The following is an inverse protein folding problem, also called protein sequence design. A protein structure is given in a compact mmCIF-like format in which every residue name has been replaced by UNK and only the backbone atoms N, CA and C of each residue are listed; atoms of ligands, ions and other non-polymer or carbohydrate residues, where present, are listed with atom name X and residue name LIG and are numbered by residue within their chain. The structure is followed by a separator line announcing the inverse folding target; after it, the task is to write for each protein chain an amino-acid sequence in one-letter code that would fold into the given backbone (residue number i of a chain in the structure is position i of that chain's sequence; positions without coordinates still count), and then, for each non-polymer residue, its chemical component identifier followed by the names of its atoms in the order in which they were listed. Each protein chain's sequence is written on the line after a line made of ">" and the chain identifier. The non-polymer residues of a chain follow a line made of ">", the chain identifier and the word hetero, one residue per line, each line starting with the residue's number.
data_IF_922585785632
#
_entry.id   IF_922585785632
#
_cell.length_a   1.000
_cell.length_b   1.000
_cell.length_c   1.000
_cell.angle_alpha   90.00
_cell.angle_beta   90.00
_cell.angle_gamma   90.00
#
_symmetry.space_group_name_H-M   'P 1'
#
loop_
_entity.id
_entity.type
_entity.pdbx_description
1 polymer ?
#
# COMPACT_ATOMS: atom_id res chain seq x y z
N UNK A 1 -9.63 0.32 45.37
CA UNK A 1 -10.09 0.39 44.14
C UNK A 1 -9.18 0.74 43.28
N UNK A 2 -7.97 1.98 43.87
CA UNK A 2 -7.29 2.69 43.22
C UNK A 2 -5.69 1.82 42.80
N UNK A 3 -5.60 0.30 43.34
CA UNK A 3 -4.94 -0.40 42.66
C UNK A 3 -4.70 -1.31 41.28
N UNK A 4 -6.37 -1.56 41.08
CA UNK A 4 -6.59 -2.02 39.88
C UNK A 4 -6.52 -1.28 39.01
N UNK A 5 -7.09 -0.26 39.08
CA UNK A 5 -6.48 0.96 37.91
C UNK A 5 -5.33 1.32 37.16
N UNK A 6 -4.47 1.19 38.38
CA UNK A 6 -3.16 1.62 38.30
C UNK A 6 -2.53 0.14 37.10
N UNK A 7 -3.24 -1.02 37.69
CA UNK A 7 -2.96 -2.35 36.48
C UNK A 7 -3.27 -2.77 35.41
N UNK A 8 -4.30 -1.81 34.83
CA UNK A 8 -4.76 -1.87 33.63
C UNK A 8 -4.52 -1.08 32.80
N UNK A 9 -3.75 0.10 33.21
CA UNK A 9 -3.34 1.64 32.73
C UNK A 9 -2.00 0.98 32.32
N UNK A 10 -1.32 -0.18 32.65
CA UNK A 10 0.53 -0.42 32.69
C UNK A 10 0.01 -1.43 31.84
N UNK A 11 -1.00 -2.22 31.82
CA UNK A 11 -1.59 -3.60 30.40
C UNK A 11 -1.63 -2.70 29.29
N UNK A 12 -2.24 -1.70 29.29
CA UNK A 12 -2.66 -0.80 28.12
C UNK A 12 -1.35 -0.33 26.98
N UNK A 13 -0.32 0.15 28.14
CA UNK A 13 0.96 1.12 27.89
C UNK A 13 1.66 -0.35 27.09
N UNK A 14 1.83 -1.10 27.73
CA UNK A 14 2.62 -2.52 27.32
C UNK A 14 1.51 -3.00 25.75
N UNK A 15 0.88 -2.80 25.65
CA UNK A 15 0.15 -3.26 24.49
C UNK A 15 0.22 -2.93 23.53
N UNK A 16 0.10 -1.30 23.84
CA UNK A 16 0.77 -0.49 22.65
C UNK A 16 1.64 -0.14 22.40
N UNK A 17 2.55 -0.79 23.15
CA UNK A 17 4.14 -0.52 23.10
C UNK A 17 4.73 -1.73 22.01
N UNK A 18 3.78 -3.07 22.41
CA UNK A 18 4.08 -4.26 21.20
C UNK A 18 3.70 -4.31 20.21
N UNK A 19 2.38 -3.32 19.85
CA UNK A 19 1.54 -3.70 18.71
C UNK A 19 2.36 -2.54 17.88
N UNK A 20 3.19 -1.29 18.37
CA UNK A 20 3.46 -0.52 17.23
C UNK A 20 4.58 -1.02 17.12
N UNK A 21 5.86 -1.68 17.72
CA UNK A 21 7.09 -2.84 17.53
C UNK A 21 6.61 -3.55 16.22
N UNK A 22 5.64 -4.50 16.49
CA UNK A 22 5.47 -5.44 15.78
C UNK A 22 5.01 -4.97 14.01
N UNK A 23 4.62 -3.52 13.94
CA UNK A 23 3.83 -3.27 12.86
C UNK A 23 4.96 -2.44 12.18
N UNK A 24 5.60 -1.97 12.99
CA UNK A 24 7.34 -0.74 12.54
C UNK A 24 8.16 -2.31 12.05
N UNK A 25 8.09 -3.60 12.48
CA UNK A 25 9.04 -4.67 11.99
C UNK A 25 8.10 -4.97 10.71
N UNK A 26 6.89 -4.93 10.63
CA UNK A 26 6.31 -5.44 8.98
C UNK A 26 6.48 -4.82 8.03
N UNK A 27 6.63 -3.47 8.58
CA UNK A 27 6.84 -2.16 7.24
C UNK A 27 8.53 -2.64 7.04
N UNK A 28 9.21 -2.80 7.74
CA UNK A 28 10.33 -2.23 7.11
C UNK A 28 10.82 -3.64 6.60
N UNK A 29 10.26 -4.89 6.73
CA UNK A 29 10.55 -5.93 5.79
C UNK A 29 10.01 -5.81 4.78
N UNK A 30 8.61 -5.33 4.60
CA UNK A 30 8.10 -4.96 3.19
C UNK A 30 8.97 -4.02 2.78
N UNK A 31 9.41 -3.37 2.88
CA UNK A 31 10.14 -1.95 2.57
C UNK A 31 11.40 -3.01 2.14
N UNK A 32 11.89 -4.16 2.37
CA UNK A 32 13.24 -4.25 2.05
C UNK A 32 13.28 -5.42 0.81
N UNK A 33 12.07 -6.24 1.10
CA UNK A 33 11.98 -7.17 0.10
C UNK A 33 11.44 -6.42 -1.30
N UNK A 34 10.44 -5.44 -0.94
CA UNK A 34 10.08 -4.26 -2.23
C UNK A 34 11.47 -3.55 -3.15
N UNK A 35 12.45 -3.67 -1.92
CA UNK A 35 13.71 -2.82 -2.71
C UNK A 35 14.69 -3.90 -3.47
N UNK A 36 14.70 -4.55 -2.55
CA UNK A 36 15.42 -5.75 -2.71
C UNK A 36 14.80 -6.21 -4.57
N UNK A 37 13.56 -6.46 -4.60
CA UNK A 37 12.97 -6.95 -6.19
C UNK A 37 13.15 -6.07 -7.00
N UNK A 38 13.02 -4.72 -6.66
CA UNK A 38 13.37 -3.65 -7.74
C UNK A 38 15.12 -3.66 -8.37
N UNK A 39 15.93 -4.17 -6.98
CA UNK A 39 17.56 -3.74 -6.97
C UNK A 39 17.84 -4.83 -8.43
N UNK A 40 16.76 -6.06 -7.76
CA UNK A 40 17.34 -7.32 -8.90
C UNK A 40 16.91 -6.97 -10.16
N UNK A 41 15.71 -6.58 -10.19
CA UNK A 41 14.89 -6.01 -11.94
C UNK A 41 15.90 -5.37 -12.77
N UNK A 42 16.69 -4.24 -11.90
CA UNK A 42 17.78 -3.14 -12.57
C UNK A 42 19.06 -3.98 -13.01
N UNK A 43 19.29 -4.60 -12.15
CA UNK A 43 20.74 -5.53 -12.56
C UNK A 43 20.42 -6.48 -13.61
N UNK A 44 19.06 -7.63 -13.52
CA UNK A 44 18.62 -7.94 -14.45
C UNK A 44 18.66 -7.12 -15.92
N UNK A 45 18.26 -6.08 -15.78
CA UNK A 45 17.71 -5.04 -17.00
C UNK A 45 19.57 -4.35 -17.69
N UNK A 46 19.73 -4.14 -16.21
CA UNK A 46 21.75 -3.96 -16.63
C UNK A 46 22.49 -4.63 -17.26
N UNK A 47 22.62 -6.13 -16.95
CA UNK A 47 23.24 -7.37 -17.56
C UNK A 47 22.47 -7.70 -19.13
N UNK A 48 21.48 -7.91 -18.87
CA UNK A 48 20.91 -7.80 -20.40
C UNK A 48 20.97 -6.60 -21.64
N UNK A 49 21.42 -5.34 -21.47
CA UNK A 49 21.62 -4.56 -22.09
C UNK A 49 22.99 -4.45 -22.25
N UNK A 50 24.13 -4.89 -21.09
CA UNK A 50 25.31 -5.20 -21.85
C UNK A 50 25.89 -6.28 -22.18
N UNK A 51 24.90 -7.07 -22.54
CA UNK A 51 25.36 -8.35 -23.19
C UNK A 51 24.89 -8.30 -24.53
N UNK A 52 25.05 -9.52 -25.35
CA UNK A 52 24.53 -9.43 -26.56
C UNK A 52 22.69 -10.23 -26.98
N UNK A 53 22.50 -10.21 -25.61
CA UNK A 53 21.37 -10.22 -25.29
C UNK A 53 19.76 -9.12 -25.23
N UNK A 54 21.07 -8.05 -25.73
CA UNK A 54 19.77 -6.80 -26.54
C UNK A 54 19.29 -7.19 -27.77
N UNK A 55 19.85 -7.52 -28.64
CA UNK A 55 19.47 -8.23 -29.57
C UNK A 55 17.89 -8.74 -29.77
N UNK A 56 17.52 -9.34 -28.63
CA UNK A 56 16.44 -10.18 -28.46
C UNK A 56 15.54 -9.23 -27.49
N UNK A 57 15.76 -7.91 -27.16
CA UNK A 57 14.65 -7.29 -26.33
C UNK A 57 13.60 -7.32 -26.57
N UNK A 58 13.41 -6.86 -27.95
CA UNK A 58 11.98 -6.92 -28.58
C UNK A 58 11.13 -8.45 -28.85
N UNK A 59 11.61 -9.67 -28.69
CA UNK A 59 11.25 -10.30 -28.55
C UNK A 59 10.80 -10.83 -26.95
N UNK A 60 11.46 -10.41 -26.06
CA UNK A 60 11.92 -10.72 -24.84
C UNK A 60 10.72 -9.82 -24.77
N UNK A 61 10.05 -8.84 -24.72
CA UNK A 61 9.17 -7.93 -24.22
C UNK A 61 7.99 -8.29 -25.01
N UNK A 62 7.64 -8.82 -26.01
CA UNK A 62 6.65 -9.61 -26.26
C UNK A 62 6.50 -11.13 -25.86
N UNK A 63 7.22 -11.72 -25.00
CA UNK A 63 6.79 -12.70 -24.51
C UNK A 63 6.39 -12.63 -23.42
N UNK A 64 7.35 -11.51 -22.19
CA UNK A 64 6.62 -11.21 -21.42
C UNK A 64 5.37 -10.29 -21.34
N UNK A 65 5.14 -9.63 -22.27
CA UNK A 65 3.45 -9.08 -22.13
C UNK A 65 2.21 -10.30 -22.30
N UNK A 66 3.58 -11.22 -23.24
CA UNK A 66 2.19 -12.54 -23.45
C UNK A 66 2.04 -13.62 -22.05
N UNK A 67 2.80 -14.01 -21.45
CA UNK A 67 2.65 -14.07 -20.22
C UNK A 67 2.03 -13.77 -19.15
N UNK A 68 2.46 -11.87 -19.29
CA UNK A 68 1.31 -11.11 -18.22
C UNK A 68 0.14 -11.31 -18.37
N UNK A 69 -0.54 -11.18 -19.71
CA UNK A 69 -1.74 -11.48 -20.44
C UNK A 69 -2.06 -13.38 -19.90
N UNK A 70 -1.75 -13.75 -20.23
CA UNK A 70 -1.79 -15.42 -19.94
C UNK A 70 -2.29 -15.50 -18.53
N UNK A 71 -1.26 -14.78 -17.51
CA UNK A 71 -1.66 -14.70 -16.08
C UNK A 71 -2.52 -13.99 -15.58
N UNK A 72 -3.06 -12.67 -16.04
CA UNK A 72 -3.91 -12.13 -16.05
C UNK A 72 -5.34 -12.72 -15.94
N UNK A 73 -5.27 -13.34 -17.43
CA UNK A 73 -6.84 -13.69 -17.97
C UNK A 73 -7.25 -14.96 -16.99
N UNK A 74 -6.38 -15.62 -16.42
CA UNK A 74 -6.61 -17.19 -15.27
C UNK A 74 -6.97 -16.35 -14.27
N UNK A 75 -6.91 -15.02 -13.87
CA UNK A 75 -7.37 -14.64 -12.54
C UNK A 75 -8.99 -13.45 -12.73
N UNK A 76 -9.94 -14.24 -13.40
CA UNK A 76 -11.06 -13.91 -13.67
C UNK A 76 -11.66 -12.67 -12.96
N UNK A 77 -11.25 -12.34 -11.86
CA UNK A 77 -12.86 -11.15 -11.05
C UNK A 77 -11.75 -10.90 -10.07
N UNK A 78 -10.25 -10.69 -10.27
CA UNK A 78 -9.77 -9.29 -9.48
C UNK A 78 -9.27 -8.30 -10.63
N UNK A 79 -9.73 -6.75 -10.38
CA UNK A 79 -9.46 -5.80 -10.86
C UNK A 79 -7.92 -5.57 -11.11
N UNK A 80 -7.64 -5.14 -12.45
CA UNK A 80 -5.79 -4.88 -13.21
C UNK A 80 -5.34 -4.64 -12.69
N UNK A 81 -5.13 -3.39 -11.63
CA UNK A 81 -4.61 -3.37 -10.91
C UNK A 81 -5.00 -2.82 -9.49
N UNK A 82 -5.00 -4.32 -8.51
CA UNK A 82 -4.79 -4.35 -7.14
C UNK A 82 -3.60 -3.67 -6.69
N UNK A 83 -3.31 -2.19 -6.28
CA UNK A 83 -2.72 -1.58 -5.80
C UNK A 83 -2.35 -1.59 -4.09
N UNK A 84 -3.51 -2.66 -3.67
CA UNK A 84 -3.23 -3.37 -2.20
C UNK A 84 -1.72 -3.75 -1.78
N UNK A 85 -0.87 -3.57 -2.79
CA UNK A 85 0.52 -4.05 -2.07
C UNK A 85 0.82 -5.46 -2.01
N UNK A 86 -0.13 -6.09 -2.46
CA UNK A 86 -0.30 -7.97 -2.28
C UNK A 86 0.20 -8.23 -3.73
N UNK A 87 0.49 -7.48 -4.68
CA UNK A 87 1.15 -8.16 -6.23
C UNK A 87 2.33 -7.47 -6.21
N UNK A 88 3.48 -7.82 -5.75
CA UNK A 88 4.52 -7.20 -5.90
C UNK A 88 5.07 -7.78 -7.12
N UNK A 89 4.84 -8.68 -7.86
CA UNK A 89 5.19 -9.18 -8.81
C UNK A 89 4.11 -8.21 -10.19
N UNK A 90 3.74 -7.40 -10.13
CA UNK A 90 2.54 -6.71 -10.77
C UNK A 90 3.18 -5.71 -11.53
N UNK A 91 3.82 -5.12 -10.32
CA UNK A 91 4.66 -3.91 -10.48
C UNK A 91 6.36 -3.80 -11.21
N UNK A 92 6.39 -4.92 -10.11
CA UNK A 92 8.22 -5.45 -11.09
C UNK A 92 7.95 -5.50 -12.42
N UNK A 93 7.06 -6.47 -12.76
CA UNK A 93 6.87 -6.92 -14.46
C UNK A 93 6.81 -5.49 -15.03
N UNK A 94 5.87 -5.05 -14.91
CA UNK A 94 6.00 -3.66 -15.15
C UNK A 94 6.46 -2.44 -15.36
N UNK A 95 7.33 -2.64 -14.25
CA UNK A 95 8.97 -1.80 -14.34
C UNK A 95 10.08 -2.44 -15.34
N UNK A 96 10.13 -3.91 -15.79
CA UNK A 96 10.95 -4.60 -16.36
C UNK A 96 10.51 -3.69 -17.82
N UNK A 97 8.68 -4.43 -18.42
CA UNK A 97 8.70 -4.10 -19.37
C UNK A 97 9.17 -2.76 -20.02
N UNK A 98 8.50 -1.31 -19.17
CA UNK A 98 8.76 0.05 -19.19
C UNK A 98 9.91 -0.08 -19.69
N UNK A 99 11.31 -0.75 -18.94
CA UNK A 99 12.81 -0.18 -19.32
C UNK A 99 13.15 -1.27 -20.35
N UNK A 100 12.64 -2.39 -20.64
CA UNK A 100 12.79 -2.75 -22.24
C UNK A 100 12.50 -2.36 -23.38
N UNK A 101 11.14 -1.44 -23.08
CA UNK A 101 10.48 -0.80 -23.92
C UNK A 101 11.31 0.72 -24.21
N UNK A 102 12.29 1.02 -23.25
CA UNK A 102 12.80 1.89 -23.22
C UNK A 102 13.98 2.10 -23.93
N UNK A 103 14.70 0.97 -23.84
CA UNK A 103 15.85 0.50 -24.00
C UNK A 103 16.16 0.12 -26.10
N UNK A 104 14.48 -0.39 -26.13
CA UNK A 104 13.87 -0.95 -27.65
C UNK A 104 13.75 -0.26 -28.36
N UNK A 105 13.60 1.08 -27.48
CA UNK A 105 13.17 2.57 -28.55
C UNK A 105 14.36 3.74 -28.65
N UNK A 106 15.58 3.44 -28.14
CA UNK A 106 16.87 4.62 -27.93
C UNK A 106 17.49 4.53 -26.88
N UNK A 107 17.06 3.85 -25.47
CA UNK A 107 17.41 4.39 -24.25
C UNK A 107 16.98 5.74 -23.56
N UNK A 108 17.85 5.97 -23.21
CA UNK A 108 17.67 8.25 -22.52
C UNK A 108 17.75 8.43 -23.42
N UNK A 109 17.42 8.62 -24.75
CA UNK A 109 16.83 9.79 -26.17
C UNK A 109 15.61 8.97 -26.06
N UNK A 110 14.92 7.84 -25.46
CA UNK A 110 13.35 7.32 -26.10
C UNK A 110 12.83 8.43 -25.54
N UNK A 111 11.71 8.72 -26.94
CA UNK A 111 10.66 9.50 -26.73
C UNK A 111 10.29 9.30 -24.95
N UNK A 112 9.61 7.58 -25.08
CA UNK A 112 8.89 7.12 -23.85
C UNK A 112 9.25 7.24 -22.61
N UNK A 113 10.68 8.26 -22.85
CA UNK A 113 11.45 7.71 -21.23
C UNK A 113 11.04 8.72 -20.30
N UNK A 114 10.04 9.68 -20.74
CA UNK A 114 8.87 10.32 -19.34
C UNK A 114 7.90 8.86 -19.15
N UNK A 115 8.13 8.28 -19.55
CA UNK A 115 7.00 7.03 -18.88
C UNK A 115 7.86 6.51 -17.41
N UNK A 116 9.24 6.70 -17.13
CA UNK A 116 9.94 6.30 -15.94
C UNK A 116 9.19 7.33 -14.79
N UNK A 117 9.08 8.77 -15.50
CA UNK A 117 8.50 9.77 -14.55
C UNK A 117 7.66 9.26 -14.35
N UNK A 118 6.29 8.62 -14.50
CA UNK A 118 5.17 8.53 -14.23
C UNK A 118 5.48 6.92 -13.11
N UNK A 119 6.21 5.88 -13.78
CA UNK A 119 6.34 4.84 -13.00
C UNK A 119 7.15 5.09 -11.51
N UNK A 120 7.59 6.69 -11.68
CA UNK A 120 7.70 6.53 -9.89
C UNK A 120 7.21 7.28 -9.27
N UNK A 121 6.02 7.18 -9.77
CA UNK A 121 4.57 7.45 -9.05
C UNK A 121 3.91 6.22 -8.78
N UNK A 122 4.17 5.49 -9.82
CA UNK A 122 3.43 3.95 -9.70
C UNK A 122 4.10 3.43 -8.52
N UNK A 123 5.20 3.26 -8.52
CA UNK A 123 6.22 2.78 -7.35
C UNK A 123 5.57 3.06 -6.02
N UNK A 124 5.45 4.69 -5.66
CA UNK A 124 4.89 5.34 -4.62
C UNK A 124 3.83 4.87 -4.05
N UNK A 125 2.52 4.68 -4.75
CA UNK A 125 1.30 4.07 -4.16
C UNK A 125 1.40 2.77 -4.39
N UNK A 126 2.01 2.12 -5.15
CA UNK A 126 2.13 0.29 -5.14
C UNK A 126 3.07 -0.42 -3.79
N UNK A 127 4.12 0.39 -3.90
CA UNK A 127 5.32 -0.03 -2.46
C UNK A 127 5.32 0.85 -1.23
N UNK A 128 5.74 0.53 -0.22
CA UNK A 128 6.78 1.69 0.68
C UNK A 128 7.03 2.74 -0.19
N UNK A 129 6.59 4.43 0.51
CA UNK A 129 7.31 5.33 -0.46
C UNK A 129 8.52 5.11 -0.81
N UNK A 130 9.39 4.83 0.44
CA UNK A 130 10.76 4.89 0.63
C UNK A 130 11.40 4.51 -0.59
N UNK A 131 10.66 3.23 -0.86
CA UNK A 131 11.08 2.88 -2.27
C UNK A 131 11.18 3.41 -3.25
N UNK A 132 10.71 4.27 -3.36
CA UNK A 132 10.77 5.54 -4.49
C UNK A 132 12.44 6.06 -4.76
N UNK A 133 12.97 6.02 -3.75
CA UNK A 133 14.44 6.37 -3.52
C UNK A 133 15.18 5.42 -4.35
N UNK A 134 14.71 4.16 -3.89
CA UNK A 134 15.13 3.02 -4.75
C UNK A 134 15.35 3.13 -6.15
N UNK A 135 14.11 2.85 -6.38
CA UNK A 135 13.93 3.20 -7.85
C UNK A 135 14.82 4.25 -8.54
N UNK A 136 14.38 5.77 -7.76
CA UNK A 136 15.05 6.64 -8.79
C UNK A 136 16.60 6.40 -8.62
N UNK A 137 17.64 5.54 -7.58
CA UNK A 137 18.96 5.44 -7.97
C UNK A 137 19.05 4.55 -8.83
N UNK A 138 18.07 3.59 -8.63
CA UNK A 138 18.41 2.49 -10.09
C UNK A 138 18.27 2.98 -11.21
N UNK A 139 17.35 3.62 -11.45
CA UNK A 139 16.74 4.25 -12.59
C UNK A 139 18.03 5.59 -13.08
N UNK A 140 18.54 6.20 -12.58
CA UNK A 140 19.90 6.79 -12.68
C UNK A 140 21.07 5.66 -12.96
N UNK A 141 21.37 5.07 -12.16
CA UNK A 141 22.40 4.12 -12.24
C UNK A 141 22.32 3.36 -13.75
N UNK A 142 21.31 3.17 -13.90
CA UNK A 142 21.40 2.07 -15.07
C UNK A 142 21.34 2.82 -16.42
N UNK A 143 21.41 3.74 -16.55
CA UNK A 143 21.32 4.77 -17.76
C UNK A 143 23.22 5.65 -17.10
N UNK A 144 23.59 5.02 -16.91
CA UNK A 144 24.40 6.25 -16.47
C UNK A 144 25.30 5.77 -17.55
N UNK A 145 25.74 4.59 -18.35
CA UNK A 145 26.56 4.68 -19.07
C UNK A 145 25.91 5.11 -20.56
N UNK A 146 24.60 5.18 -20.74
CA UNK A 146 24.10 6.48 -21.86
C UNK A 146 23.88 7.76 -21.30
N UNK A 147 24.09 8.30 -20.12
CA UNK A 147 24.32 9.56 -19.96
C UNK A 147 25.25 10.59 -20.52
N UNK A 148 26.78 9.53 -20.45
CA UNK A 148 27.55 10.18 -20.53
C UNK A 148 28.26 9.74 -22.41
N UNK A 149 27.19 9.06 -22.98
CA UNK A 149 27.42 9.58 -24.46
C UNK A 149 26.81 10.73 -25.25
N UNK A 150 27.41 11.02 -26.56
CA UNK A 150 26.36 12.14 -27.40
C UNK A 150 26.56 13.19 -26.47
N UNK A 151 25.20 13.33 -26.79
CA UNK A 151 24.78 14.59 -25.66
C UNK A 151 24.77 14.26 -24.31
N UNK A 152 25.72 14.71 -23.76
CA UNK A 152 25.68 14.54 -22.13
C UNK A 152 24.52 15.69 -21.68
N UNK A 153 25.08 16.71 -21.85
CA UNK A 153 24.11 17.93 -21.34
C UNK A 153 22.62 17.08 -21.21
N UNK A 154 22.28 16.97 -22.55
CA UNK A 154 20.96 16.90 -22.91
C UNK A 154 20.02 15.75 -22.29
N UNK A 155 21.34 14.76 -21.83
CA UNK A 155 20.67 13.19 -21.62
C UNK A 155 20.73 13.42 -19.91
N UNK A 156 21.76 14.34 -19.32
CA UNK A 156 21.89 14.71 -17.73
C UNK A 156 20.57 15.47 -17.52
N UNK A 157 19.83 16.67 -18.51
CA UNK A 157 18.62 16.82 -18.27
C UNK A 157 17.30 15.95 -18.81
N UNK A 158 17.31 14.78 -18.83
CA UNK A 158 16.13 13.86 -19.15
C UNK A 158 16.59 13.45 -17.74
N UNK A 159 17.55 12.97 -17.32
CA UNK A 159 17.62 12.37 -16.31
C UNK A 159 17.06 12.87 -14.56
N UNK A 160 17.18 14.72 -14.80
CA UNK A 160 17.45 15.33 -13.44
C UNK A 160 15.73 15.47 -13.38
N UNK A 161 14.74 15.02 -13.88
CA UNK A 161 13.21 14.82 -13.43
C UNK A 161 13.34 13.99 -12.66
N UNK A 162 14.22 12.62 -12.33
CA UNK A 162 13.75 11.95 -11.96
C UNK A 162 14.08 12.09 -10.08
N UNK A 163 15.11 13.09 -10.17
CA UNK A 163 15.35 13.60 -8.82
C UNK A 163 14.29 14.59 -8.46
N UNK A 164 13.97 15.29 -9.33
CA UNK A 164 12.84 15.78 -8.27
C UNK A 164 11.76 15.42 -8.48
N UNK A 165 11.16 14.74 -9.01
CA UNK A 165 9.87 14.14 -9.17
C UNK A 165 9.72 13.20 -8.08
N UNK A 166 10.95 12.33 -7.42
CA UNK A 166 11.02 11.22 -6.48
C UNK A 166 10.38 11.90 -5.55
N UNK A 167 10.72 12.67 -4.35
CA UNK A 167 10.59 13.11 -3.44
C UNK A 167 9.10 13.90 -3.17
N UNK A 168 8.50 14.14 -4.47
CA UNK A 168 7.17 14.75 -4.85
C UNK A 168 6.32 13.35 -4.82
N UNK A 169 6.24 11.93 -5.51
CA UNK A 169 6.17 10.66 -5.62
C UNK A 169 6.15 10.23 -3.67
N UNK A 170 7.26 10.39 -3.22
CA UNK A 170 7.06 9.83 -2.02
C UNK A 170 6.28 10.82 -0.61
N UNK A 171 6.09 11.94 -1.21
CA UNK A 171 5.00 12.83 -0.61
C UNK A 171 3.82 12.34 -0.36
N UNK A 172 3.61 12.22 -2.28
CA UNK A 172 1.95 11.64 -2.36
C UNK A 172 2.01 10.59 -1.88
N UNK A 173 2.57 9.16 -1.96
CA UNK A 173 2.62 7.71 -1.79
C UNK A 173 2.21 7.72 -0.43
N UNK A 174 3.47 8.51 0.65
CA UNK A 174 2.94 8.70 2.10
C UNK A 174 1.75 9.09 2.52
N UNK A 175 0.95 10.11 1.93
CA UNK A 175 -0.42 10.61 2.34
C UNK A 175 -1.62 9.75 1.74
N UNK A 176 -1.19 9.36 0.74
CA UNK A 176 -2.39 8.34 0.24
C UNK A 176 -2.28 7.05 1.02
N UNK A 177 -1.51 6.53 1.96
CA UNK A 177 -1.31 5.42 2.80
C UNK A 177 -1.66 5.83 3.99
N UNK A 178 -1.83 7.31 4.42
CA UNK A 178 -2.02 7.44 5.57
C UNK A 178 -3.94 7.98 5.32
N UNK A 179 -4.22 8.15 4.69
CA UNK A 179 -6.00 8.05 4.05
C UNK A 179 -6.43 6.85 4.07
N UNK A 180 -5.79 5.94 3.25
CA UNK A 180 -6.06 4.67 3.35
C UNK A 180 -6.05 3.86 5.02
N UNK A 181 -5.11 3.98 5.43
CA UNK A 181 -5.45 3.45 6.90
C UNK A 181 -6.28 4.15 7.90
N UNK A 182 -6.99 5.52 7.44
CA UNK A 182 -7.73 6.29 8.52
C UNK A 182 -9.14 5.40 8.01
N UNK A 183 -9.00 5.18 7.04
CA UNK A 183 -10.71 4.96 6.65
C UNK A 183 -10.50 2.94 6.92
N UNK A 184 -9.33 2.43 7.46
CA UNK A 184 -9.24 1.00 7.67
C UNK A 184 -9.81 1.22 9.24
N UNK A 185 -8.69 2.21 9.82
CA UNK A 185 -9.21 2.35 11.33
C UNK A 185 -10.29 2.84 11.24
N UNK A 186 -11.28 4.17 10.78
CA UNK A 186 -12.67 4.27 10.89
C UNK A 186 -13.40 2.81 10.73
N UNK A 187 -13.40 1.90 9.81
CA UNK A 187 -14.13 0.57 9.62
C UNK A 187 -13.99 0.05 10.58
N UNK A 188 -12.73 -0.38 11.06
CA UNK A 188 -12.53 -1.09 12.49
C UNK A 188 -13.43 -0.75 13.31
N UNK A 189 -13.57 0.67 13.67
CA UNK A 189 -14.05 1.21 14.93
C UNK A 189 -15.09 0.95 14.78
N UNK A 190 -16.13 1.31 13.36
CA UNK A 190 -17.33 1.41 13.35
C UNK A 190 -18.03 0.06 13.24
N UNK A 191 -17.27 -1.26 13.49
CA UNK A 191 -18.04 -2.47 13.32
C UNK A 191 -17.54 -3.13 14.85
N UNK A 192 -16.82 -2.21 15.62
CA UNK A 192 -16.18 -2.33 17.08
C UNK A 192 -17.92 -2.09 17.92
N UNK A 193 -18.11 -0.44 17.59
CA UNK A 193 -19.28 0.33 17.87
C UNK A 193 -20.66 -0.72 17.88
N UNK A 194 -20.82 -0.97 16.59
CA UNK A 194 -21.71 -1.94 16.15
C UNK A 194 -21.71 -3.36 17.05
N UNK A 195 -20.44 -3.91 17.08
CA UNK A 195 -20.62 -5.34 18.13
C UNK A 195 -21.08 -4.86 19.57
N UNK A 196 -20.57 -3.86 19.92
CA UNK A 196 -20.49 -2.99 21.46
C UNK A 196 -22.37 -2.89 21.54
N UNK A 197 -23.01 -2.13 20.43
CA UNK A 197 -24.15 -1.68 20.65
C UNK A 197 -25.32 -3.29 20.68
N UNK A 198 -24.82 -4.23 19.90
CA UNK A 198 -25.55 -5.21 19.33
C UNK A 198 -25.53 -5.91 21.00
N UNK A 199 -24.33 -5.99 21.73
CA UNK A 199 -24.07 -6.82 23.36
C UNK A 199 -24.32 -5.80 24.18
N UNK A 200 -24.90 -4.41 24.11
CA UNK A 200 -25.62 -3.85 25.35
C UNK A 200 -26.97 -3.96 25.26
N UNK A 201 -27.42 -4.52 23.76
CA UNK A 201 -29.02 -4.09 23.33
C UNK A 201 -29.54 -5.92 23.97
N UNK A 202 -28.56 -6.54 23.63
CA UNK A 202 -28.57 -8.39 24.29
C UNK A 202 -28.99 -7.87 25.50
N UNK A 203 -27.93 -7.22 26.33
CA UNK A 203 -27.54 -7.76 27.50
C UNK A 203 -28.91 -6.94 28.74
N UNK A 204 -29.37 -5.59 27.99
CA UNK A 204 -30.36 -5.42 28.45
C UNK A 204 -31.34 -5.73 27.95
N UNK A 205 -32.41 -6.67 26.87
CA UNK A 205 -32.91 -7.53 26.47
C UNK A 205 -33.32 -8.23 27.71
N UNK A 206 -32.33 -8.57 27.93
CA UNK A 206 -31.84 -10.00 28.85
C UNK A 206 -32.62 -9.74 30.24
N UNK A 207 -32.01 -8.43 30.79
CA UNK A 207 -32.20 -7.78 32.00
C UNK A 207 -33.58 -7.69 32.22
N UNK A 208 -34.15 -6.87 31.08
CA UNK A 208 -35.93 -6.48 30.96
C UNK A 208 -36.72 -8.15 30.72
N UNK A 209 -36.55 -8.98 30.53
CA UNK A 209 -36.85 -10.30 30.11
C UNK A 209 -37.21 -11.34 31.42
N UNK A 210 -35.91 -10.93 32.23
CA UNK A 210 -35.89 -12.41 33.12
C UNK A 210 -36.24 -11.24 34.73
N UNK A 211 -35.84 -10.25 34.73
CA UNK A 211 -36.40 -9.05 36.00
C UNK A 211 -37.47 -8.15 35.94
N UNK A 212 -38.51 -8.74 34.80
CA UNK A 212 -39.59 -7.92 34.69
C UNK A 212 -40.63 -7.20 35.94
N UNK A 213 -40.74 -8.75 37.08
CA UNK A 213 -41.49 -8.19 37.87
C UNK A 213 -40.77 -7.73 39.16
N UNK A 214 -39.55 -7.57 39.03
CA UNK A 214 -39.02 -6.91 39.79
C UNK A 214 -37.97 -4.95 39.82
N UNK A 215 -38.13 -5.05 38.44
CA UNK A 215 -37.83 -3.40 37.87
C UNK A 215 -39.24 -2.56 38.15
N UNK A 216 -38.74 -1.65 38.36
CA UNK A 216 -39.70 -0.22 39.02
C UNK A 216 -39.69 0.19 37.43
N UNK A 217 -40.96 1.20 37.26
CA UNK A 217 -41.73 1.32 36.29
C UNK A 217 -40.25 2.40 35.51
N UNK A 218 -39.70 2.82 36.01
CA UNK A 218 -38.56 4.48 35.88
C UNK A 218 -37.55 3.92 35.86
N UNK A 219 -37.12 2.22 35.96
CA UNK A 219 -35.83 1.69 35.39
C UNK A 219 -36.10 0.78 33.96
N UNK A 220 -37.01 0.60 33.64
CA UNK A 220 -37.93 -0.24 32.52
C UNK A 220 -37.90 0.91 31.54
N UNK A 221 -38.52 1.68 31.74
CA UNK A 221 -38.75 3.25 31.06
C UNK A 221 -37.00 3.57 30.74
N UNK A 222 -35.94 3.74 30.90
CA UNK A 222 -34.44 4.04 31.28
C UNK A 222 -33.83 2.63 30.80
N UNK A 223 -34.10 2.14 30.59
CA UNK A 223 -33.62 0.75 29.88
C UNK A 223 -33.83 0.40 28.17
N UNK A 224 -35.46 0.79 28.09
CA UNK A 224 -35.48 0.88 26.92
C UNK A 224 -35.13 2.74 26.12
N UNK A 225 -34.34 3.37 27.03
CA UNK A 225 -34.14 4.86 26.58
C UNK A 225 -32.67 3.88 25.82
N UNK A 226 -31.87 3.42 26.73
CA UNK A 226 -31.02 2.68 26.40
C UNK A 226 -30.79 2.18 25.36
N UNK A 227 -32.22 1.35 24.85
CA UNK A 227 -32.02 0.46 23.89
C UNK A 227 -32.27 1.05 22.57
N UNK A 228 -33.05 2.62 22.66
CA UNK A 228 -33.21 3.39 21.60
C UNK A 228 -32.02 3.74 21.32
N UNK A 229 -31.45 4.55 22.24
CA UNK A 229 -30.01 4.93 22.24
C UNK A 229 -28.73 4.24 21.45
N UNK A 230 -28.71 2.84 21.68
CA UNK A 230 -27.73 1.54 20.87
C UNK A 230 -28.39 1.40 19.59
N UNK A 231 -29.84 1.37 19.48
CA UNK A 231 -29.86 1.54 17.92
C UNK A 231 -29.57 2.19 17.23
N UNK A 232 -29.78 3.50 17.26
CA UNK A 232 -29.09 4.98 16.17
C UNK A 232 -27.99 4.85 16.41
N UNK A 233 -26.61 4.39 17.42
CA UNK A 233 -25.45 3.76 17.45
C UNK A 233 -25.49 3.23 16.29
N UNK A 234 -26.20 2.29 16.47
CA UNK A 234 -25.92 1.11 15.23
C UNK A 234 -26.11 1.31 14.16
N UNK A 235 -27.16 2.45 13.90
CA UNK A 235 -27.65 3.02 12.25
C UNK A 235 -26.56 3.93 11.77
N UNK A 236 -25.69 4.47 12.88
CA UNK A 236 -24.85 5.83 12.23
C UNK A 236 -23.43 4.99 12.25
N UNK A 237 -23.51 3.84 12.80
CA UNK A 237 -22.06 2.90 12.42
C UNK A 237 -21.83 2.19 11.14
N UNK A 238 -23.47 2.07 10.15
CA UNK A 238 -23.37 1.92 9.01
C UNK A 238 -23.01 2.75 7.56
N UNK A 239 -21.83 2.42 7.27
CA UNK A 239 -21.37 3.47 6.67
C UNK A 239 -21.96 3.26 5.21
#
# INVERSE_FOLDING_TARGET
>A
MEANANYENKRDYKRKGDASRSRSASNGMKLITQSAILILSFLVIYVWEQTDLSIYTVPALGFLVFIYLLVSSRRKNKPFFNLDGNSLWTISILNTVILLLIFATGGITSPIFFLLYFLVFGIAFAFEPMTVFVFMLGGILIFIPSAFKDDVSGNLLRLAPLLLISPLAFFFGNEFRKSDKKDEEMEAMAERTKEAADTISEDVEEVIRDKKENLSSETTDKLNEILEETEDLRQESNP
#
